data_IF_797522707196
#
_entry.id   IF_797522707196
#
_cell.length_a   1.000
_cell.length_b   1.000
_cell.length_c   1.000
_cell.angle_alpha   90.00
_cell.angle_beta   90.00
_cell.angle_gamma   90.00
#
_symmetry.space_group_name_H-M   'P 1'
#
loop_
_entity.id
_entity.type
_entity.pdbx_description
1 polymer ?
#
# COMPACT_ATOMS: atom_id res chain seq x y z
N UNK A 1 -46.10 29.29 -3.60
CA UNK A 1 -45.30 28.46 -4.48
C UNK A 1 -43.50 28.71 -4.28
N UNK A 2 -43.05 29.80 -4.09
CA UNK A 2 -41.80 30.51 -3.44
C UNK A 2 -41.21 29.64 -2.32
N UNK A 3 -42.02 29.50 -0.90
CA UNK A 3 -41.55 29.19 0.06
C UNK A 3 -40.90 27.57 0.55
N UNK A 4 -41.75 26.71 -0.82
CA UNK A 4 -41.06 25.53 -0.91
C UNK A 4 -39.92 25.26 -1.64
N UNK A 5 -39.62 25.63 -2.59
CA UNK A 5 -38.55 26.59 -3.90
C UNK A 5 -37.13 26.07 -2.55
N UNK A 6 -37.20 27.19 -1.74
CA UNK A 6 -36.09 27.50 -0.86
C UNK A 6 -35.66 26.40 0.29
N UNK A 7 -36.77 26.22 0.79
CA UNK A 7 -36.68 25.14 1.55
C UNK A 7 -36.04 23.83 1.12
N UNK A 8 -36.17 23.51 -0.27
CA UNK A 8 -35.71 22.25 -0.91
C UNK A 8 -34.25 22.42 -1.64
N UNK A 9 -33.98 23.87 -1.58
CA UNK A 9 -32.55 24.15 -2.30
C UNK A 9 -31.71 24.13 -0.52
N UNK A 10 -32.12 24.33 0.66
CA UNK A 10 -31.67 24.84 1.73
C UNK A 10 -31.18 22.59 2.13
N UNK A 11 -32.24 22.27 2.03
CA UNK A 11 -32.14 20.63 2.41
C UNK A 11 -31.28 19.94 1.46
N UNK A 12 -31.35 20.20 0.24
CA UNK A 12 -30.47 19.83 -1.03
C UNK A 12 -28.68 20.04 -0.61
N UNK A 13 -28.38 21.53 0.18
CA UNK A 13 -27.11 21.71 0.28
C UNK A 13 -26.67 21.42 1.57
N UNK A 14 -27.23 21.17 2.75
CA UNK A 14 -27.53 20.26 3.85
C UNK A 14 -26.95 18.67 3.71
N UNK A 15 -27.65 18.35 2.49
CA UNK A 15 -27.45 17.00 2.59
C UNK A 15 -25.93 16.89 1.64
N UNK A 16 -25.66 17.65 0.11
CA UNK A 16 -24.30 17.80 0.10
C UNK A 16 -23.66 17.70 1.14
N UNK A 17 -23.26 18.92 1.84
CA UNK A 17 -22.54 19.12 2.97
C UNK A 17 -22.47 17.89 3.66
N UNK A 18 -23.12 17.31 4.43
CA UNK A 18 -23.24 16.41 5.18
C UNK A 18 -22.43 14.46 4.62
N UNK A 19 -22.81 14.68 3.03
CA UNK A 19 -22.09 13.64 2.15
C UNK A 19 -20.64 13.79 2.14
N UNK A 20 -19.95 15.78 1.69
CA UNK A 20 -19.16 15.93 2.06
C UNK A 20 -18.39 15.76 3.40
N UNK A 21 -19.11 15.65 4.61
CA UNK A 21 -18.27 15.56 5.78
C UNK A 21 -18.11 14.16 6.24
N UNK A 22 -18.79 13.04 5.24
CA UNK A 22 -18.28 11.49 5.18
C UNK A 22 -16.88 11.41 4.43
N UNK A 23 -16.37 12.41 3.79
CA UNK A 23 -15.32 12.18 2.73
C UNK A 23 -14.35 12.70 4.04
N UNK A 24 -14.40 13.60 4.83
CA UNK A 24 -13.30 14.36 5.96
C UNK A 24 -13.35 13.08 6.85
N UNK A 25 -12.84 11.80 6.88
CA UNK A 25 -12.45 11.00 7.72
C UNK A 25 -10.81 11.73 8.22
N UNK A 26 -11.37 11.71 9.02
CA UNK A 26 -10.00 12.02 9.96
C UNK A 26 -8.64 11.75 9.40
N UNK A 27 -7.70 12.69 8.90
CA UNK A 27 -6.23 12.70 8.53
C UNK A 27 -5.23 12.08 9.39
N UNK A 28 -4.83 10.63 9.48
CA UNK A 28 -3.88 10.46 10.03
C UNK A 28 -2.53 10.83 9.37
N UNK A 29 -1.58 11.71 9.77
CA UNK A 29 -0.50 11.92 8.63
C UNK A 29 0.74 11.49 10.26
N UNK A 30 1.80 10.78 9.38
CA UNK A 30 2.95 10.08 10.23
C UNK A 30 3.02 9.50 10.78
N UNK A 31 2.10 8.55 10.56
CA UNK A 31 1.86 6.90 10.74
C UNK A 31 2.71 5.91 10.07
N UNK A 32 3.64 5.16 11.27
CA UNK A 32 4.62 3.78 10.71
C UNK A 32 3.68 2.42 10.31
N UNK A 33 4.27 1.87 9.29
CA UNK A 33 3.86 1.10 8.67
C UNK A 33 4.90 0.49 8.53
N UNK A 34 5.22 -0.80 9.41
CA UNK A 34 5.89 -2.68 8.90
C UNK A 34 5.13 -3.28 8.12
N UNK A 35 5.61 -4.14 7.16
CA UNK A 35 5.14 -5.01 6.55
C UNK A 35 6.43 -6.17 6.67
N UNK A 36 5.87 -7.34 6.66
CA UNK A 36 6.35 -8.52 6.30
C UNK A 36 5.26 -9.37 5.42
N UNK A 37 6.20 -9.46 4.52
CA UNK A 37 5.52 -10.51 2.96
C UNK A 37 6.23 -11.71 2.49
N UNK A 38 6.44 -12.65 2.00
CA UNK A 38 6.89 -13.64 1.39
C UNK A 38 6.08 -14.21 0.01
N UNK A 39 7.41 -13.91 -0.90
CA UNK A 39 6.60 -14.77 -2.22
C UNK A 39 5.88 -15.71 -2.25
N UNK A 40 4.73 -15.79 -3.17
CA UNK A 40 3.86 -17.09 -3.68
C UNK A 40 4.44 -17.57 -4.57
N UNK A 41 4.22 -16.75 -5.72
CA UNK A 41 4.46 -17.03 -6.88
C UNK A 41 5.42 -16.22 -7.58
N UNK A 42 6.30 -16.77 -8.38
CA UNK A 42 6.93 -15.48 -9.65
C UNK A 42 6.81 -16.39 -11.14
N UNK A 43 7.31 -15.16 -11.97
CA UNK A 43 6.62 -15.99 -13.50
C UNK A 43 7.22 -16.81 -14.06
N UNK A 44 8.62 -16.63 -13.83
CA UNK A 44 10.05 -17.74 -14.36
C UNK A 44 10.27 -18.75 -13.62
N UNK A 45 8.86 -19.07 -13.72
CA UNK A 45 8.83 -20.77 -12.86
C UNK A 45 9.11 -22.09 -13.99
N UNK A 46 10.51 -22.47 -13.56
CA UNK A 46 10.59 -23.82 -13.65
C UNK A 46 11.11 -24.48 -12.48
N UNK A 47 11.11 -24.26 -11.22
CA UNK A 47 11.22 -24.69 -9.56
C UNK A 47 10.46 -23.98 -8.73
N UNK A 48 9.31 -24.55 -8.39
CA UNK A 48 8.42 -24.01 -7.81
C UNK A 48 8.48 -23.61 -6.24
N UNK A 49 9.48 -24.51 -5.38
CA UNK A 49 10.26 -23.64 -4.00
C UNK A 49 11.69 -23.46 -3.75
N UNK A 50 12.62 -22.95 -4.91
CA UNK A 50 14.07 -22.85 -4.89
C UNK A 50 13.71 -21.54 -4.11
N UNK A 51 13.71 -20.05 -4.73
CA UNK A 51 13.82 -18.58 -4.83
C UNK A 51 12.68 -18.46 -3.58
N UNK A 52 12.45 -18.74 -2.23
CA UNK A 52 11.67 -17.73 -0.99
C UNK A 52 12.31 -16.03 -1.25
N UNK A 53 11.51 -15.02 -0.83
CA UNK A 53 11.63 -14.06 -1.06
C UNK A 53 10.80 -13.71 0.08
N UNK A 54 11.45 -13.48 1.28
CA UNK A 54 11.30 -12.45 2.48
C UNK A 54 11.05 -11.19 2.28
N UNK A 55 10.09 -10.57 2.46
CA UNK A 55 10.35 -8.95 2.28
C UNK A 55 10.12 -8.62 3.85
N UNK A 56 10.45 -7.57 4.55
CA UNK A 56 10.57 -6.42 5.11
C UNK A 56 10.49 -5.04 4.65
N UNK A 57 9.43 -4.55 4.79
CA UNK A 57 9.58 -3.01 4.61
C UNK A 57 8.84 -2.05 5.90
N UNK A 58 9.64 -0.98 6.24
CA UNK A 58 9.08 0.11 6.90
C UNK A 58 8.15 1.39 6.10
N UNK A 59 7.30 1.39 6.35
CA UNK A 59 6.53 2.86 5.42
C UNK A 59 6.39 3.97 6.24
N UNK A 60 6.40 4.92 6.01
CA UNK A 60 5.99 6.20 6.88
C UNK A 60 5.22 6.83 6.10
N UNK A 61 4.09 7.19 6.34
CA UNK A 61 2.74 8.17 5.79
C UNK A 61 2.61 9.50 5.68
N UNK A 62 3.45 9.95 4.50
CA UNK A 62 3.74 11.62 4.96
C UNK A 62 2.45 11.92 4.39
N UNK A 63 1.66 11.38 3.77
CA UNK A 63 0.09 11.57 3.90
C UNK A 63 -1.49 10.23 3.75
N UNK A 64 -2.29 10.64 4.08
CA UNK A 64 -3.26 9.09 3.77
C UNK A 64 -2.95 8.10 2.37
N UNK A 65 -2.81 8.98 1.78
CA UNK A 65 -2.48 8.88 0.44
C UNK A 65 -1.36 8.66 0.08
N UNK A 66 -0.38 8.67 0.64
CA UNK A 66 1.20 8.00 -0.21
C UNK A 66 2.31 8.04 1.07
N UNK A 67 2.85 7.06 1.11
CA UNK A 67 3.60 6.53 2.14
C UNK A 67 5.40 6.43 0.84
N UNK A 68 6.06 6.77 1.79
CA UNK A 68 7.59 6.45 1.45
C UNK A 68 8.31 5.01 2.53
N UNK A 69 8.76 4.56 2.16
CA UNK A 69 9.34 3.17 2.24
C UNK A 69 10.75 2.77 2.15
N UNK A 70 11.08 1.93 2.96
CA UNK A 70 12.35 1.42 3.11
C UNK A 70 12.98 -0.37 3.37
N UNK A 71 12.67 -0.76 3.13
CA UNK A 71 12.87 -2.11 3.64
C UNK A 71 14.34 -2.70 2.51
N UNK A 72 14.39 -4.59 3.15
CA UNK A 72 14.99 -5.45 3.01
C UNK A 72 14.27 -6.90 2.04
N UNK A 73 14.85 -7.30 0.51
CA UNK A 73 14.36 -8.36 0.63
C UNK A 73 15.62 -9.36 0.99
N UNK A 74 15.04 -10.10 1.97
CA UNK A 74 15.93 -11.28 2.00
C UNK A 74 15.58 -13.02 1.31
N UNK A 75 16.56 -12.95 0.48
CA UNK A 75 16.60 -14.47 -0.86
C UNK A 75 17.22 -15.60 -0.31
N UNK A 76 16.66 -16.99 -0.03
CA UNK A 76 17.47 -17.77 0.14
C UNK A 76 18.37 -18.38 -0.45
N UNK A 77 18.66 -17.99 -1.93
CA UNK A 77 19.13 -17.89 -2.63
C UNK A 77 20.59 -17.25 -3.36
N UNK A 78 20.59 -15.78 -2.94
CA UNK A 78 20.99 -14.80 -3.49
C UNK A 78 21.38 -13.59 -2.04
N UNK A 79 22.35 -12.53 -2.52
CA UNK A 79 22.26 -11.42 -1.53
C UNK A 79 21.03 -10.98 -1.31
N UNK A 80 20.93 -10.42 0.44
CA UNK A 80 19.71 -9.56 0.71
C UNK A 80 20.25 -8.10 -0.07
N UNK A 81 19.15 -7.75 -0.76
CA UNK A 81 18.62 -6.71 -1.52
C UNK A 81 18.23 -5.67 -0.20
N UNK A 82 18.50 -4.35 -0.65
CA UNK A 82 17.88 -3.13 -0.10
C UNK A 82 16.97 -2.55 -0.94
N UNK A 83 15.64 -2.02 -0.43
CA UNK A 83 14.71 -1.74 -1.48
C UNK A 83 14.25 -0.54 -0.53
N UNK A 84 14.19 0.51 -1.78
CA UNK A 84 13.05 1.85 -1.16
C UNK A 84 12.58 1.90 -1.89
N UNK A 85 11.27 2.85 -1.98
CA UNK A 85 10.42 3.26 -2.92
C UNK A 85 9.11 4.05 -1.74
N UNK A 86 7.96 4.60 -3.06
CA UNK A 86 6.94 5.15 -2.51
C UNK A 86 5.79 3.93 -2.83
N UNK A 87 4.37 4.07 -1.75
CA UNK A 87 2.78 3.57 -2.22
C UNK A 87 2.15 4.81 -2.09
N UNK A 88 1.48 4.49 -2.88
CA UNK A 88 0.22 5.57 -3.38
C UNK A 88 -0.74 4.94 -3.32
N UNK A 89 -1.81 5.13 -2.84
CA UNK A 89 -3.44 4.91 -1.79
C UNK A 89 -4.38 5.25 -2.87
N UNK A 90 -4.86 5.02 -4.00
CA UNK A 90 -5.72 6.20 -4.79
C UNK A 90 -7.14 5.56 -4.25
N UNK A 91 -7.50 4.56 -3.80
CA UNK A 91 -8.72 4.22 -3.37
C UNK A 91 -8.26 3.20 -1.90
N UNK A 92 -8.81 3.24 -0.85
CA UNK A 92 -8.64 2.00 0.13
C UNK A 92 -9.36 0.70 -0.28
N UNK A 93 -9.17 -0.58 -0.20
CA UNK A 93 -7.54 -0.82 0.24
C UNK A 93 -6.85 -1.26 -0.71
N UNK A 94 -7.09 -0.69 -2.01
CA UNK A 94 -6.26 -0.66 -2.78
C UNK A 94 -4.99 0.42 -3.18
N UNK A 95 -3.44 -0.01 -3.02
CA UNK A 95 -2.50 0.76 -3.66
C UNK A 95 -1.56 -0.03 -4.51
N UNK A 96 -0.89 1.31 -5.18
CA UNK A 96 0.03 0.88 -6.01
C UNK A 96 1.95 1.59 -5.58
N UNK A 97 1.98 0.77 -5.50
CA UNK A 97 4.02 1.12 -5.51
C UNK A 97 5.05 0.97 -6.41
N UNK A 98 6.14 1.30 -6.26
CA UNK A 98 7.23 1.82 -7.02
C UNK A 98 8.34 1.80 -6.26
N UNK A 99 9.21 0.83 -6.81
CA UNK A 99 10.09 0.47 -5.84
C UNK A 99 11.70 0.22 -6.67
N UNK A 100 12.83 0.87 -6.02
CA UNK A 100 13.94 0.54 -6.45
C UNK A 100 14.59 -0.58 -5.41
N UNK A 101 15.51 -1.62 -6.19
CA UNK A 101 16.16 -2.60 -5.33
C UNK A 101 17.93 -2.10 -5.62
N UNK A 102 18.24 -1.77 -4.55
CA UNK A 102 19.53 -1.34 -4.84
C UNK A 102 20.57 -2.15 -4.81
N UNK A 103 20.75 -3.41 -3.96
CA UNK A 103 21.31 -4.88 -4.16
C UNK A 103 21.42 -5.37 -5.29
N UNK A 104 20.08 -5.69 -6.37
CA UNK A 104 19.89 -5.91 -7.62
C UNK A 104 20.14 -5.11 -8.28
N UNK A 105 20.44 -4.08 -8.56
CA UNK A 105 19.92 -2.83 -9.38
C UNK A 105 19.21 -2.72 -10.38
N UNK A 106 17.57 -2.79 -9.98
CA UNK A 106 16.58 -2.91 -10.66
C UNK A 106 15.74 -1.90 -10.20
N UNK A 107 14.61 -1.80 -10.97
CA UNK A 107 13.56 -1.19 -10.63
C UNK A 107 12.24 -1.73 -10.79
N UNK A 108 11.23 -2.45 -9.89
CA UNK A 108 9.61 -2.34 -9.82
C UNK A 108 8.47 -1.89 -9.66
N UNK A 109 7.74 -1.51 -10.33
CA UNK A 109 6.48 -1.29 -10.36
C UNK A 109 5.11 -2.23 -9.89
N UNK A 110 4.72 -1.84 -8.96
CA UNK A 110 3.20 -3.11 -8.44
C UNK A 110 2.18 -2.02 -8.01
N UNK A 111 1.34 -3.07 -7.59
CA UNK A 111 -0.25 -2.74 -7.38
C UNK A 111 -0.62 -3.55 -5.92
N UNK A 112 -0.69 -3.57 -5.06
CA UNK A 112 -1.28 -4.33 -4.14
C UNK A 112 -2.96 -4.14 -3.54
N UNK A 113 -3.21 -4.96 -2.69
CA UNK A 113 -4.46 -4.78 -1.61
C UNK A 113 -3.92 -4.63 -0.11
N UNK A 114 -4.29 -4.03 0.63
CA UNK A 114 -3.88 -3.74 1.83
C UNK A 114 -5.20 -3.46 2.79
N UNK A 115 -5.95 -4.80 3.02
CA UNK A 115 -6.91 -4.22 3.79
C UNK A 115 -6.90 -4.75 5.81
N UNK A 116 -7.56 -3.94 6.45
CA UNK A 116 -7.17 -3.75 7.84
C UNK A 116 -8.04 -4.78 8.66
N UNK A 117 -7.40 -5.73 9.24
CA UNK A 117 -8.34 -6.86 10.34
C UNK A 117 -8.47 -5.93 11.61
N UNK A 118 -8.05 -5.17 11.83
CA UNK A 118 -8.34 -4.29 13.21
C UNK A 118 -7.44 -3.40 13.44
N UNK A 119 -7.04 -2.29 14.35
CA UNK A 119 -6.91 -0.99 14.29
C UNK A 119 -5.37 -0.40 13.70
N UNK A 120 -4.61 -1.29 13.74
CA UNK A 120 -3.11 -2.01 13.47
C UNK A 120 -2.93 -3.08 12.57
N UNK A 121 -3.36 -4.04 12.37
CA UNK A 121 -3.29 -5.07 11.65
C UNK A 121 -3.72 -4.96 10.52
N UNK A 122 -2.99 -4.96 9.50
CA UNK A 122 -3.60 -5.65 7.78
C UNK A 122 -2.50 -6.61 7.32
N UNK A 123 -3.96 -7.15 6.28
CA UNK A 123 -3.10 -8.03 5.34
C UNK A 123 -2.97 -7.19 4.20
N UNK A 124 -1.75 -7.97 3.22
CA UNK A 124 -1.88 -7.43 2.58
C UNK A 124 -1.29 -8.70 1.14
N UNK A 125 -1.44 -8.75 0.08
CA UNK A 125 -1.26 -9.07 -1.07
C UNK A 125 -1.02 -7.85 -2.11
N UNK A 126 0.28 -8.21 -3.06
CA UNK A 126 1.01 -7.17 -4.12
C UNK A 126 1.29 -8.00 -5.37
N UNK A 127 1.57 -7.60 -6.21
CA UNK A 127 2.08 -7.89 -7.58
C UNK A 127 3.13 -7.09 -8.03
N UNK A 128 4.45 -7.08 -8.32
CA UNK A 128 5.47 -6.34 -8.49
C UNK A 128 6.41 -6.95 -9.77
N UNK A 129 6.30 -5.54 -10.48
CA UNK A 129 6.69 -6.25 -11.69
C UNK A 129 8.16 -5.08 -11.93
N UNK A 130 9.14 -6.29 -12.19
CA UNK A 130 10.34 -5.72 -12.26
C UNK A 130 11.06 -5.56 -13.68
N UNK A 131 11.93 -4.06 -13.79
CA UNK A 131 12.28 -3.75 -15.45
C UNK A 131 13.42 -4.66 -15.76
N UNK A 132 14.34 -4.82 -15.11
CA UNK A 132 15.74 -5.39 -15.82
C UNK A 132 15.52 -6.74 -16.25
N UNK A 133 14.30 -7.65 -15.62
CA UNK A 133 13.81 -9.24 -16.18
C UNK A 133 13.03 -9.17 -16.70
N UNK A 134 11.84 -8.23 -16.94
CA UNK A 134 10.46 -8.57 -16.86
C UNK A 134 9.75 -9.34 -16.68
N UNK A 135 10.40 -9.73 -15.47
CA UNK A 135 9.39 -10.48 -14.14
C UNK A 135 8.29 -10.04 -13.72
N UNK A 136 7.66 -11.13 -13.16
CA UNK A 136 6.51 -10.72 -12.52
C UNK A 136 6.58 -11.57 -10.91
N UNK A 137 6.13 -11.20 -9.91
CA UNK A 137 5.87 -11.85 -8.62
C UNK A 137 4.92 -11.17 -7.69
N UNK A 138 4.50 -12.07 -7.20
CA UNK A 138 3.37 -12.39 -6.29
C UNK A 138 3.54 -12.46 -4.71
N UNK A 139 3.50 -11.06 -3.47
CA UNK A 139 3.54 -11.46 -2.57
C UNK A 139 2.86 -11.19 -1.65
N UNK A 140 2.33 -12.04 -0.97
CA UNK A 140 1.03 -12.23 0.44
C UNK A 140 2.32 -11.83 1.72
N UNK A 141 1.52 -11.21 2.52
CA UNK A 141 2.26 -10.30 4.00
C UNK A 141 0.96 -9.58 4.84
N UNK A 142 1.50 -9.52 5.94
CA UNK A 142 0.95 -8.92 7.08
C UNK A 142 1.86 -7.49 7.01
N UNK A 143 0.73 -6.41 7.96
CA UNK A 143 1.63 -4.86 8.12
C UNK A 143 0.93 -4.62 9.51
N UNK A 144 1.60 -3.97 9.95
CA UNK A 144 1.79 -3.71 11.90
C UNK A 144 1.93 -1.98 11.22
N UNK A 145 0.67 -1.11 11.79
CA UNK A 145 0.49 0.52 12.17
C UNK A 145 0.97 0.72 13.14
N UNK A 146 2.18 1.32 13.16
CA UNK A 146 1.81 2.14 14.47
C UNK A 146 1.24 3.40 14.32
N UNK A 147 0.14 3.88 14.36
CA UNK A 147 -0.12 5.47 15.04
C UNK A 147 0.12 6.17 15.38
N UNK A 148 0.63 7.41 14.74
CA UNK A 148 1.23 8.63 15.41
C UNK A 148 0.01 9.57 16.27
N UNK A 149 0.40 9.20 17.66
CA UNK A 149 -0.10 10.28 19.05
C UNK A 149 -0.56 11.65 18.22
N UNK A 150 -1.57 12.15 18.38
CA UNK A 150 -1.82 13.32 17.65
C UNK A 150 -1.70 14.40 18.31
#
# INVERSE_FOLDING_TARGET
MQANFFIMTRFTALIFFMVCSLAAQAQSTGDFMFSGGFDLLKTDYDKAFNKAQLGLEANYFLVRHVSLGAGVDIWTDQETSFVMGVRWYPADPFFVRFRGLIGANDAAIGGGWAKAINDNWRVEAMGDFYFNGGEFGIRAGVSYVLKAKK
#
